data_IF_746700358684
#
_entry.id   IF_746700358684
#
_cell.length_a   1.000
_cell.length_b   1.000
_cell.length_c   1.000
_cell.angle_alpha   90.00
_cell.angle_beta   90.00
_cell.angle_gamma   90.00
#
_symmetry.space_group_name_H-M   'P 1'
#
loop_
_entity.id
_entity.type
_entity.pdbx_description
1 polymer ?
#
# COMPACT_ATOMS: atom_id res chain seq x y z
N UNK A 1 9.92 -9.22 12.12
CA UNK A 1 9.05 -9.32 12.21
C UNK A 1 8.05 -9.95 10.75
N UNK A 2 7.22 -10.59 10.47
CA UNK A 2 6.61 -10.75 9.40
C UNK A 2 6.35 -9.63 8.01
N UNK A 3 7.11 -10.04 7.14
CA UNK A 3 7.10 -9.07 6.31
C UNK A 3 6.13 -8.77 5.30
N UNK A 4 4.93 -9.31 5.66
CA UNK A 4 3.68 -9.95 4.72
C UNK A 4 2.39 -9.72 5.57
N UNK A 5 2.28 -9.08 6.97
CA UNK A 5 1.32 -8.86 7.65
C UNK A 5 0.80 -7.72 7.10
N UNK A 6 -0.92 -7.21 7.26
CA UNK A 6 -1.30 -5.73 7.11
C UNK A 6 -0.67 -4.85 8.67
N UNK A 7 -0.03 -3.89 8.40
CA UNK A 7 -0.23 -2.72 9.45
C UNK A 7 -1.14 -2.26 9.47
N UNK A 8 -1.29 -1.58 10.48
CA UNK A 8 -2.94 -0.15 10.88
C UNK A 8 -2.52 0.88 9.44
N UNK A 9 -1.55 1.04 8.93
CA UNK A 9 -1.14 2.38 8.41
C UNK A 9 -1.60 1.43 6.58
N UNK A 10 -1.31 0.55 6.14
CA UNK A 10 -2.06 -0.45 4.97
C UNK A 10 -3.06 -0.53 5.17
N UNK A 11 -3.77 -0.52 6.09
CA UNK A 11 -5.52 -0.61 6.35
C UNK A 11 -5.89 0.67 6.37
N UNK A 12 -5.31 1.60 6.92
CA UNK A 12 -5.68 3.62 6.84
C UNK A 12 -5.82 3.72 5.04
N UNK A 13 -4.88 3.68 4.59
CA UNK A 13 -4.21 3.83 3.34
C UNK A 13 -5.44 3.00 2.39
N UNK A 14 -5.99 1.89 2.84
CA UNK A 14 -6.78 1.10 1.65
C UNK A 14 -8.09 2.15 2.16
N UNK A 15 -8.65 2.66 3.19
CA UNK A 15 -10.37 2.77 3.29
C UNK A 15 -10.15 4.19 3.04
N UNK A 16 -9.16 5.11 3.02
CA UNK A 16 -9.30 6.44 2.31
C UNK A 16 -8.99 6.30 0.83
N UNK A 17 -8.80 5.26 0.39
CA UNK A 17 -8.85 4.86 -1.14
C UNK A 17 -9.97 4.65 -1.49
N UNK A 18 -10.80 3.96 -0.80
CA UNK A 18 -11.67 3.05 -1.27
C UNK A 18 -12.85 4.24 -0.77
N UNK A 19 -13.45 4.77 -1.51
CA UNK A 19 -14.48 5.67 -1.33
C UNK A 19 -16.42 4.47 -0.27
N UNK A 20 -16.05 4.20 0.18
CA UNK A 20 -16.49 3.30 1.04
C UNK A 20 -17.63 3.46 1.87
N UNK A 21 -18.49 2.90 2.03
CA UNK A 21 -19.64 3.53 3.22
C UNK A 21 -19.37 2.65 4.69
N UNK A 22 -19.63 3.90 5.28
CA UNK A 22 -19.43 2.98 7.05
C UNK A 22 -19.39 1.64 7.18
N UNK A 23 -20.18 1.06 6.55
CA UNK A 23 -20.75 -0.56 6.58
C UNK A 23 -19.81 -0.84 6.25
N UNK A 24 -19.32 -0.45 4.83
CA UNK A 24 -18.19 -1.76 4.37
C UNK A 24 -16.89 -1.36 5.17
N UNK A 25 -16.67 -0.32 5.46
CA UNK A 25 -15.28 -0.28 6.00
C UNK A 25 -15.75 -0.77 7.61
N UNK A 26 -16.62 -0.96 8.21
CA UNK A 26 -16.96 -1.56 9.05
C UNK A 26 -16.48 -2.98 8.89
N UNK A 27 -17.36 -3.99 8.01
CA UNK A 27 -17.09 -4.90 7.38
C UNK A 27 -15.65 -5.43 7.38
N UNK A 28 -15.02 -4.70 6.83
CA UNK A 28 -13.65 -4.87 6.67
C UNK A 28 -12.59 -4.92 7.43
N UNK A 29 -12.86 -4.25 8.94
CA UNK A 29 -12.17 -3.98 9.80
C UNK A 29 -12.75 -4.99 10.85
N UNK A 30 -14.12 -5.71 11.00
CA UNK A 30 -14.51 -6.90 11.54
C UNK A 30 -13.91 -7.94 10.87
N UNK A 31 -14.09 -8.18 10.06
CA UNK A 31 -13.38 -9.34 9.28
C UNK A 31 -12.14 -9.41 9.25
N UNK A 32 -11.35 -8.44 9.52
CA UNK A 32 -9.71 -8.77 9.22
C UNK A 32 -9.62 -9.20 10.94
N UNK A 33 -10.01 -8.43 11.78
CA UNK A 33 -10.41 -9.09 13.03
C UNK A 33 -10.41 -10.48 13.39
N UNK A 34 -11.81 -10.73 13.42
CA UNK A 34 -12.72 -12.02 14.06
C UNK A 34 -12.65 -13.48 12.95
N UNK A 35 -12.07 -13.23 11.42
CA UNK A 35 -11.77 -14.26 10.70
C UNK A 35 -10.10 -13.94 9.67
N UNK A 36 -9.39 -12.59 10.45
CA UNK A 36 -8.22 -12.99 9.23
C UNK A 36 -6.90 -12.41 10.64
N UNK A 37 -7.30 -12.64 11.69
CA UNK A 37 -6.26 -11.94 12.77
C UNK A 37 -5.05 -12.32 12.36
N UNK A 38 -4.89 -13.88 12.00
CA UNK A 38 -3.29 -14.01 11.32
C UNK A 38 -2.75 -13.04 10.50
N UNK A 39 -3.30 -12.15 9.82
CA UNK A 39 -2.84 -11.55 8.62
C UNK A 39 -2.47 -9.95 9.55
N UNK A 40 -2.71 -9.63 10.33
CA UNK A 40 -2.64 -8.49 11.07
C UNK A 40 -1.10 -8.54 11.97
N UNK A 41 -0.47 -7.23 11.91
CA UNK A 41 0.45 -7.20 12.59
C UNK A 41 0.60 -7.79 14.02
N UNK A 42 1.74 -8.54 14.80
CA UNK A 42 1.34 -9.32 15.91
C UNK A 42 1.19 -8.23 17.02
N UNK A 43 1.82 -7.03 17.40
CA UNK A 43 1.23 -6.37 18.48
C UNK A 43 0.50 -5.89 18.55
N UNK A 44 -0.83 -5.91 17.10
CA UNK A 44 -2.23 -5.44 17.33
C UNK A 44 -3.38 -6.44 17.70
N UNK A 45 -2.92 -8.00 17.35
CA UNK A 45 -3.17 -9.09 17.51
C UNK A 45 -4.03 -9.55 18.66
N UNK A 46 -3.56 -8.75 19.56
CA UNK A 46 -4.41 -8.99 21.46
C UNK A 46 -5.58 -7.68 21.59
N UNK A 47 -5.76 -6.72 20.76
CA UNK A 47 -6.86 -6.50 21.50
C UNK A 47 -7.55 -5.87 20.02
N UNK A 48 -8.44 -5.58 20.31
CA UNK A 48 -9.70 -5.34 18.45
C UNK A 48 -9.16 -3.68 19.13
N UNK A 49 -9.87 -3.05 20.16
CA UNK A 49 -9.70 -1.70 19.95
C UNK A 49 -8.24 -0.76 19.67
N UNK A 50 -7.17 -1.54 20.17
CA UNK A 50 -5.34 -1.07 20.15
C UNK A 50 -5.93 -0.75 18.57
N UNK A 51 -5.92 -2.45 18.08
CA UNK A 51 -6.07 -2.28 16.44
C UNK A 51 -6.88 -1.05 15.65
N UNK A 52 -8.39 -1.22 15.72
CA UNK A 52 -8.92 -0.03 15.73
C UNK A 52 -8.22 1.14 15.90
N UNK A 53 -7.61 1.59 16.79
CA UNK A 53 -7.81 2.89 17.48
C UNK A 53 -6.39 3.18 16.10
N UNK A 54 -5.45 1.72 16.30
CA UNK A 54 -3.85 2.41 15.55
C UNK A 54 -4.47 3.06 14.13
N UNK A 55 -5.13 2.42 13.26
CA UNK A 55 -6.01 2.10 12.11
C UNK A 55 -6.32 4.18 12.50
N UNK A 56 -7.06 4.30 12.96
CA UNK A 56 -7.45 5.38 13.70
C UNK A 56 -6.64 7.03 13.41
N UNK A 57 -5.45 6.67 14.28
CA UNK A 57 -3.94 7.12 14.54
C UNK A 57 -3.66 7.38 12.81
N UNK A 58 -3.41 6.42 12.14
CA UNK A 58 -2.54 6.32 10.97
C UNK A 58 -3.94 7.17 9.63
N UNK A 59 -4.61 7.34 10.24
CA UNK A 59 -5.63 8.28 9.12
C UNK A 59 -5.96 9.71 9.69
N UNK A 60 -5.63 9.76 10.46
CA UNK A 60 -4.96 11.35 11.21
C UNK A 60 -3.84 11.64 10.74
N UNK A 61 -2.62 10.72 10.76
CA UNK A 61 -1.36 10.81 10.59
C UNK A 61 -1.45 10.84 8.96
N UNK A 62 -2.52 10.24 8.11
CA UNK A 62 -1.96 10.82 6.79
C UNK A 62 -2.11 12.15 6.06
N UNK A 63 -3.73 12.72 7.24
CA UNK A 63 -4.08 13.95 6.94
C UNK A 63 -2.67 15.14 7.16
N UNK A 64 -2.17 14.86 8.54
CA UNK A 64 -0.97 15.34 8.72
C UNK A 64 0.12 15.44 7.89
N UNK A 65 0.49 14.09 7.24
CA UNK A 65 1.48 13.99 6.09
C UNK A 65 0.97 15.07 4.84
N UNK A 66 -0.36 15.08 4.68
CA UNK A 66 -0.41 16.42 3.75
C UNK A 66 -0.54 17.04 3.67
N UNK A 67 -0.74 17.93 5.02
CA UNK A 67 -0.30 19.11 5.42
C UNK A 67 1.47 19.23 6.24
N UNK A 68 2.11 18.27 5.96
CA UNK A 68 3.57 18.64 5.99
C UNK A 68 3.95 18.52 4.59
N UNK A 69 3.30 18.43 3.42
CA UNK A 69 3.43 18.48 1.79
C UNK A 69 2.62 20.18 1.92
N UNK A 70 1.71 20.40 2.12
CA UNK A 70 1.27 21.80 2.22
C UNK A 70 2.37 22.53 2.96
N UNK A 71 3.27 22.56 4.15
CA UNK A 71 3.87 22.85 5.26
C UNK A 71 5.31 23.20 4.37
N UNK A 72 5.63 22.18 3.48
CA UNK A 72 6.79 22.50 2.47
C UNK A 72 6.62 23.58 1.62
N UNK A 73 5.49 23.38 0.73
CA UNK A 73 5.11 24.64 -0.18
C UNK A 73 4.83 25.81 0.46
N UNK A 74 4.36 26.03 1.31
CA UNK A 74 3.90 27.07 2.57
C UNK A 74 5.81 27.53 2.83
N UNK A 75 6.58 26.74 3.49
CA UNK A 75 8.24 26.64 3.77
C UNK A 75 9.41 27.63 2.19
N UNK A 76 8.38 26.86 1.18
CA UNK A 76 9.18 27.55 -0.21
C UNK A 76 8.80 28.80 -0.15
N UNK A 77 7.49 29.34 0.31
CA UNK A 77 7.36 30.58 -0.31
C UNK A 77 7.65 31.50 0.73
N UNK A 78 7.99 31.29 2.09
CA UNK A 78 8.30 31.88 3.16
C UNK A 78 9.78 32.47 2.62
N UNK A 79 10.54 31.38 2.54
CA UNK A 79 12.20 31.41 1.68
C UNK A 79 12.06 32.66 0.23
N UNK A 80 11.03 32.73 -0.16
CA UNK A 80 10.76 33.42 -1.52
C UNK A 80 10.47 34.82 -0.90
N UNK A 81 10.25 35.03 -0.20
CA UNK A 81 9.57 36.19 0.57
C UNK A 81 10.63 36.77 1.72
N UNK A 82 11.38 36.11 1.41
CA UNK A 82 12.78 36.77 2.44
C UNK A 82 12.38 36.38 4.23
N UNK A 83 11.77 35.41 4.60
CA UNK A 83 11.40 35.16 5.92
C UNK A 83 12.50 34.17 6.09
N UNK A 84 13.12 34.22 7.57
CA UNK A 84 13.69 33.05 8.29
C UNK A 84 13.02 31.95 8.85
N UNK A 85 12.01 31.87 8.84
CA UNK A 85 10.98 31.10 9.70
C UNK A 85 10.81 29.83 9.01
N UNK A 86 11.24 28.60 9.55
CA UNK A 86 11.14 26.91 8.97
C UNK A 86 10.60 26.08 9.68
N UNK A 87 9.44 25.55 9.30
CA UNK A 87 8.69 24.21 10.05
C UNK A 87 9.40 23.07 9.68
N UNK A 88 9.97 22.11 10.46
CA UNK A 88 11.49 21.39 10.53
C UNK A 88 10.89 20.09 10.97
N UNK A 89 10.04 19.10 11.09
CA UNK A 89 9.37 17.73 11.50
C UNK A 89 9.20 17.27 10.33
N UNK A 90 10.10 15.84 9.43
CA UNK A 90 9.31 14.47 9.42
C UNK A 90 10.17 13.48 8.67
N UNK A 91 10.35 12.41 9.46
CA UNK A 91 11.32 11.55 8.59
C UNK A 91 10.39 10.48 8.07
N UNK A 92 10.61 9.82 6.66
CA UNK A 92 10.17 8.69 6.32
C UNK A 92 11.17 7.59 5.86
N UNK A 93 10.65 6.65 6.13
CA UNK A 93 11.32 4.92 5.99
C UNK A 93 10.12 3.98 6.04
N UNK A 94 10.23 3.48 4.21
CA UNK A 94 9.20 2.60 3.93
C UNK A 94 8.91 1.77 3.06
N UNK A 95 8.90 0.41 2.77
CA UNK A 95 8.87 -0.34 1.59
C UNK A 95 7.68 0.18 0.79
N UNK A 96 7.58 0.83 0.58
CA UNK A 96 6.29 1.42 -0.78
C UNK A 96 5.67 0.30 -1.11
N UNK A 97 6.57 -0.42 -2.24
CA UNK A 97 6.39 -1.35 -3.25
C UNK A 97 5.65 -2.52 -2.60
N UNK A 98 6.04 -2.99 -1.16
CA UNK A 98 5.70 -4.36 -0.29
C UNK A 98 4.18 -3.58 0.02
N UNK A 99 3.67 -2.52 0.32
CA UNK A 99 2.53 -1.85 0.95
C UNK A 99 1.92 -1.97 -0.84
N UNK A 100 2.06 -1.36 -1.91
CA UNK A 100 1.45 -2.27 -2.95
C UNK A 100 0.67 -2.99 -3.15
N UNK A 101 1.42 -4.05 -2.89
CA UNK A 101 1.11 -5.23 -3.01
C UNK A 101 -0.39 -5.76 -1.97
N UNK A 102 0.42 -5.56 -0.70
CA UNK A 102 -0.62 -5.69 0.50
C UNK A 102 -2.12 -4.82 -0.19
N UNK A 103 -1.90 -3.87 -0.41
CA UNK A 103 -2.81 -3.11 -1.13
C UNK A 103 -4.21 -3.57 -1.53
N UNK A 104 -3.13 -3.86 -3.00
CA UNK A 104 -3.71 -5.01 -4.26
C UNK A 104 -4.35 -5.78 -3.36
N UNK A 105 -3.98 -7.13 -2.57
CA UNK A 105 -4.91 -8.33 -1.93
C UNK A 105 -5.86 -7.54 -1.10
N UNK A 106 -5.67 -6.19 -0.71
CA UNK A 106 -6.99 -5.75 -0.15
C UNK A 106 -7.78 -5.44 -1.28
N UNK A 107 -7.97 -4.71 -2.05
CA UNK A 107 -8.79 -4.67 -3.42
C UNK A 107 -9.36 -5.89 -3.99
N UNK A 108 -8.54 -6.68 -4.09
CA UNK A 108 -8.79 -8.00 -4.58
C UNK A 108 -10.14 -9.19 -3.60
N UNK A 109 -9.77 -8.75 -2.46
CA UNK A 109 -10.98 -9.45 -1.04
C UNK A 109 -12.07 -8.89 -0.95
N UNK A 110 -11.53 -7.37 -0.56
CA UNK A 110 -12.97 -6.39 -0.53
C UNK A 110 -13.70 -5.86 -1.13
N UNK A 111 -12.78 -5.40 -2.24
CA UNK A 111 -13.65 -4.87 -3.38
C UNK A 111 -14.88 -5.55 -4.28
N UNK A 112 -16.19 -5.30 -4.04
CA UNK A 112 -16.86 -6.27 -4.73
C UNK A 112 -16.83 -5.79 -6.35
N UNK A 113 -16.56 -7.36 -6.83
CA UNK A 113 -16.78 -7.26 -8.55
C UNK A 113 -14.86 -7.14 -8.74
N UNK A 114 -13.85 -6.76 -7.96
CA UNK A 114 -12.68 -6.76 -8.33
C UNK A 114 -11.89 -8.01 -8.71
N UNK A 115 -12.16 -8.68 -9.68
CA UNK A 115 -11.03 -10.00 -9.51
C UNK A 115 -9.97 -9.88 -10.51
N UNK A 116 -8.93 -8.59 -10.46
CA UNK A 116 -7.86 -8.62 -10.94
C UNK A 116 -7.67 -6.96 -11.08
N UNK A 117 -6.18 -6.87 -10.65
CA UNK A 117 -5.52 -5.60 -11.06
C UNK A 117 -4.39 -5.42 -11.96
N UNK A 118 -4.88 -4.31 -13.15
CA UNK A 118 -3.88 -4.47 -14.05
C UNK A 118 -2.99 -3.23 -14.34
N UNK A 119 -1.79 -3.77 -14.38
CA UNK A 119 -0.30 -2.71 -13.80
C UNK A 119 0.61 -3.11 -15.53
N UNK A 120 0.88 -1.89 -16.18
CA UNK A 120 2.00 -2.20 -16.88
C UNK A 120 3.19 -2.03 -16.13
N UNK A 121 4.34 -2.94 -16.08
CA UNK A 121 5.24 -3.18 -15.45
C UNK A 121 5.82 -2.01 -15.49
N UNK A 122 6.30 -0.83 -16.05
CA UNK A 122 7.19 0.34 -16.19
C UNK A 122 6.23 1.42 -15.78
N UNK A 123 5.02 1.71 -15.43
CA UNK A 123 4.30 2.63 -14.76
C UNK A 123 4.47 1.74 -13.17
N UNK A 124 4.32 -0.02 -12.55
CA UNK A 124 4.60 0.26 -11.31
C UNK A 124 6.03 0.48 -10.83
N UNK A 125 7.03 0.27 -11.79
CA UNK A 125 8.54 0.43 -11.41
C UNK A 125 8.81 2.04 -11.12
N UNK A 126 7.93 3.05 -12.36
CA UNK A 126 8.53 4.28 -12.02
C UNK A 126 7.92 5.15 -10.80
N UNK A 127 6.37 4.51 -10.56
CA UNK A 127 5.39 4.62 -9.90
C UNK A 127 6.37 5.25 -8.07
N UNK A 128 7.40 3.88 -7.78
CA UNK A 128 8.26 3.20 -6.68
C UNK A 128 9.85 3.80 -6.96
N UNK A 129 9.75 4.97 -8.01
CA UNK A 129 11.44 5.48 -8.16
C UNK A 129 12.16 4.66 -8.87
N UNK A 130 12.15 3.13 -9.22
CA UNK A 130 12.59 2.46 -9.54
C UNK A 130 13.12 2.88 -11.40
N UNK A 131 14.19 3.28 -11.52
CA UNK A 131 14.63 3.47 -13.04
C UNK A 131 15.12 1.82 -13.98
N UNK A 132 15.41 1.02 -13.09
CA UNK A 132 16.04 -0.25 -13.93
C UNK A 132 15.07 -1.14 -12.83
N UNK A 133 15.29 -2.08 -13.35
CA UNK A 133 14.59 -3.91 -13.23
C UNK A 133 16.16 -4.58 -12.43
N UNK A 134 16.55 -4.02 -11.07
CA UNK A 134 17.43 -4.86 -10.26
C UNK A 134 16.78 -6.53 -10.29
N UNK A 135 17.86 -7.42 -10.16
CA UNK A 135 17.47 -8.63 -9.35
C UNK A 135 17.22 -8.52 -8.29
N UNK A 136 17.56 -7.86 -7.56
CA UNK A 136 16.93 -7.53 -5.52
C UNK A 136 15.81 -6.73 -5.73
N UNK A 137 15.52 -6.16 -6.96
CA UNK A 137 13.97 -5.48 -6.58
C UNK A 137 12.68 -6.82 -6.94
N UNK A 138 12.93 -7.31 -8.30
CA UNK A 138 12.64 -8.43 -8.83
C UNK A 138 12.26 -9.72 -7.83
N UNK A 139 13.23 -10.19 -7.21
CA UNK A 139 12.98 -11.31 -5.77
C UNK A 139 12.18 -10.72 -5.02
N UNK A 140 12.45 -9.08 -4.73
CA UNK A 140 11.48 -8.70 -3.62
C UNK A 140 9.86 -8.71 -4.13
N UNK A 141 10.02 -8.50 -5.34
CA UNK A 141 8.51 -8.24 -5.49
C UNK A 141 8.07 -9.80 -5.72
N UNK A 142 9.12 -10.80 -6.23
CA UNK A 142 8.03 -11.94 -6.41
C UNK A 142 7.83 -12.63 -5.02
N UNK A 143 8.59 -12.72 -3.96
CA UNK A 143 8.88 -13.01 -2.14
C UNK A 143 7.61 -12.25 -1.62
N UNK A 144 7.35 -10.61 -2.04
CA UNK A 144 5.91 -10.14 -1.66
C UNK A 144 4.67 -10.80 -2.38
N UNK A 145 4.99 -11.31 -3.74
CA UNK A 145 3.65 -11.66 -4.18
C UNK A 145 3.14 -13.07 -3.69
N UNK A 146 4.39 -14.12 -3.45
CA UNK A 146 3.92 -15.50 -3.17
C UNK A 146 3.34 -15.35 -1.55
N UNK A 147 4.46 -14.54 -0.98
CA UNK A 147 3.94 -13.95 0.61
C UNK A 147 1.86 -13.99 0.91
N UNK A 148 2.22 -13.31 -0.11
CA UNK A 148 0.28 -12.52 -0.02
C UNK A 148 -0.62 -13.57 -1.12
N UNK A 149 -0.03 -14.55 -1.78
CA UNK A 149 -0.93 -15.18 -1.94
C UNK A 149 -1.44 -14.53 -3.76
N UNK A 150 -0.75 -13.10 -4.51
CA UNK A 150 -0.59 -13.13 -5.77
C UNK A 150 -0.24 -13.51 -7.04
N UNK A 151 -0.32 -13.50 -8.09
CA UNK A 151 0.10 -14.21 -9.51
C UNK A 151 -0.04 -13.31 -10.47
N UNK A 152 0.89 -13.19 -11.30
CA UNK A 152 0.77 -12.21 -12.69
C UNK A 152 0.31 -13.47 -13.73
N UNK A 153 0.01 -12.44 -15.13
CA UNK A 153 -0.65 -13.04 -16.11
C UNK A 153 -0.27 -11.97 -16.96
N UNK A 154 0.42 -12.50 -18.01
CA UNK A 154 -0.43 -11.56 -19.15
C UNK A 154 -1.86 -11.51 -19.86
N UNK A 155 -1.61 -10.73 -20.53
CA UNK A 155 -2.78 -10.60 -21.68
C UNK A 155 -3.45 -12.01 -22.20
N UNK A 156 -4.75 -12.50 -21.97
CA UNK A 156 -4.93 -13.46 -22.11
C UNK A 156 -4.87 -14.91 -21.28
N UNK A 157 -4.84 -14.73 -19.70
CA UNK A 157 -4.32 -15.13 -18.57
C UNK A 157 -3.18 -16.42 -18.67
N UNK A 158 -2.71 -15.67 -19.57
CA UNK A 158 -1.61 -16.57 -19.23
C UNK A 158 -0.34 -16.64 -18.27
N UNK A 159 0.16 -17.14 -17.01
CA UNK A 159 0.72 -17.31 -16.23
C UNK A 159 2.39 -16.72 -16.61
N UNK A 160 2.49 -15.62 -16.18
CA UNK A 160 3.97 -14.76 -16.21
C UNK A 160 4.95 -14.67 -14.97
N UNK A 161 6.35 -14.91 -15.72
CA UNK A 161 7.25 -14.69 -14.19
C UNK A 161 7.67 -12.78 -14.30
N UNK A 162 7.31 -12.59 -14.34
CA UNK A 162 7.50 -11.00 -14.33
C UNK A 162 9.09 -10.25 -13.97
N UNK A 163 10.46 -11.40 -13.79
CA UNK A 163 11.56 -11.15 -14.52
C UNK A 163 11.41 -11.30 -15.85
N UNK A 164 10.43 -11.71 -16.94
CA UNK A 164 10.61 -12.12 -18.13
C UNK A 164 9.90 -11.09 -18.83
N UNK A 165 9.35 -10.44 -18.61
CA UNK A 165 7.71 -9.86 -18.86
C UNK A 165 8.83 -8.31 -19.26
N UNK A 166 8.05 -7.40 -20.79
CA UNK A 166 8.21 -6.63 -21.34
C UNK A 166 8.28 -5.02 -20.79
N UNK A 167 8.78 -4.50 -20.12
CA UNK A 167 8.49 -3.07 -19.44
C UNK A 167 7.23 -2.16 -19.79
N UNK A 168 7.17 -2.66 -21.57
CA UNK A 168 5.48 -1.96 -21.63
C UNK A 168 4.29 -3.09 -21.18
N UNK A 169 4.56 -4.15 -21.06
CA UNK A 169 3.57 -5.32 -20.79
C UNK A 169 2.54 -4.79 -19.57
N UNK A 170 1.45 -5.55 -20.11
CA UNK A 170 0.49 -5.11 -19.11
C UNK A 170 0.18 -6.50 -17.95
N UNK A 171 0.68 -6.28 -16.86
CA UNK A 171 0.36 -7.14 -15.96
C UNK A 171 -1.08 -7.17 -15.74
N UNK A 172 -1.28 -8.63 -15.22
CA UNK A 172 -2.85 -8.97 -14.62
C UNK A 172 -2.38 -9.70 -13.79
N UNK A 173 -3.00 -8.84 -12.09
CA UNK A 173 -2.64 -9.62 -10.81
C UNK A 173 -3.83 -10.10 -10.31
N UNK A 174 -3.90 -11.41 -9.96
CA UNK A 174 -5.13 -11.96 -9.44
C UNK A 174 -4.77 -12.58 -7.89
N UNK A 175 -5.49 -12.84 -7.14
CA UNK A 175 -5.48 -13.78 -6.16
C UNK A 175 -5.37 -15.00 -6.73
N UNK A 176 -4.73 -16.11 -5.45
CA UNK A 176 -4.04 -17.19 -6.36
C UNK A 176 -5.42 -18.11 -5.41
#
# INVERSE_FOLDING_TARGET
MSKYLYTPQDIALFLDYCNFKLSDEKFLKENLWDNRNSLIEPRYRKSKYKFFKAISLCRERCEALDYEDEVQVINRMLKEIGSSYEITELEKDENYIEAFFRFIKLRLVYIKGCTHVRIKLRTLLRNFGYKRRSETLIKNIKRTMKALGLQCYLKGNKPCDISEVKLDDILVIRLM
#
